data_IF_451220658374
#
_entry.id   IF_451220658374
#
_cell.length_a   1.000
_cell.length_b   1.000
_cell.length_c   1.000
_cell.angle_alpha   90.00
_cell.angle_beta   90.00
_cell.angle_gamma   90.00
#
_symmetry.space_group_name_H-M   'P 1'
#
loop_
_entity.id
_entity.type
_entity.pdbx_description
1 polymer ?
#
# COMPACT_ATOMS: atom_id res chain seq x y z
N UNK A 1 -15.15 28.13 -2.44
CA UNK A 1 -13.24 26.97 -2.42
C UNK A 1 -13.75 25.87 -1.40
N UNK A 2 -13.28 24.79 -2.06
CA UNK A 2 -13.22 23.58 -0.42
C UNK A 2 -12.12 23.85 0.06
N UNK A 3 -12.16 23.45 1.27
CA UNK A 3 -11.52 24.26 2.15
C UNK A 3 -10.12 23.36 1.80
N UNK A 4 -8.56 23.73 1.40
CA UNK A 4 -7.88 23.69 1.22
C UNK A 4 -6.69 23.20 1.89
N UNK A 5 -5.86 22.37 2.61
CA UNK A 5 -4.68 22.40 3.66
C UNK A 5 -3.93 22.94 3.71
N UNK A 6 -3.01 23.68 4.55
CA UNK A 6 -2.36 24.95 4.33
C UNK A 6 -1.24 24.20 3.66
N UNK A 7 -0.70 23.63 3.70
CA UNK A 7 0.52 22.80 2.48
C UNK A 7 -0.10 22.30 0.80
N UNK A 8 -1.57 22.95 0.64
CA UNK A 8 -1.43 22.84 -0.52
C UNK A 8 -0.35 23.55 -1.62
N UNK A 9 -0.12 22.80 -2.83
CA UNK A 9 0.35 23.66 -3.45
C UNK A 9 -0.18 24.37 -4.42
N UNK A 10 0.31 25.63 -5.17
CA UNK A 10 -0.64 26.48 -5.48
C UNK A 10 -0.97 25.49 -7.39
N UNK A 11 -1.91 25.78 -7.64
CA UNK A 11 -2.90 25.45 -8.78
C UNK A 11 -3.28 23.33 -8.43
N UNK A 12 -2.88 23.28 -7.29
CA UNK A 12 -3.24 21.69 -7.11
C UNK A 12 -4.17 21.87 -5.74
N UNK A 13 -5.44 21.31 -6.31
CA UNK A 13 -6.85 21.14 -5.17
C UNK A 13 -6.32 19.39 -4.71
N UNK A 14 -6.57 19.31 -3.58
CA UNK A 14 -6.64 18.16 -2.73
C UNK A 14 -7.68 17.61 -2.41
N UNK A 15 -8.42 16.69 -2.27
CA UNK A 15 -9.08 15.63 -2.07
C UNK A 15 -8.98 14.29 -1.22
N UNK A 16 -9.56 14.47 -0.20
CA UNK A 16 -9.95 12.90 0.83
C UNK A 16 -10.28 11.71 -0.27
N UNK A 17 -10.83 11.60 -1.23
CA UNK A 17 -10.95 10.84 -2.05
C UNK A 17 -11.03 10.52 -3.42
N UNK A 18 -10.33 10.14 -4.03
CA UNK A 18 -10.63 10.71 -6.18
C UNK A 18 -10.93 8.89 -6.40
N UNK A 19 -12.14 9.34 -7.60
CA UNK A 19 -12.22 7.98 -8.20
C UNK A 19 -11.41 7.53 -9.62
N UNK A 20 -10.93 6.43 -9.90
CA UNK A 20 -9.96 6.07 -10.60
C UNK A 20 -10.87 4.23 -11.67
N UNK A 21 -11.08 4.65 -12.68
CA UNK A 21 -12.49 4.25 -13.18
C UNK A 21 -13.50 3.62 -12.35
N UNK A 22 -13.80 2.77 -11.79
CA UNK A 22 -14.51 2.55 -10.86
C UNK A 22 -13.96 1.87 -9.53
N UNK A 23 -12.94 2.17 -9.17
CA UNK A 23 -11.99 2.16 -7.79
C UNK A 23 -11.86 3.90 -7.25
N UNK A 24 -12.73 3.77 -6.12
CA UNK A 24 -12.82 4.51 -5.25
C UNK A 24 -11.44 4.62 -3.92
N UNK A 25 -10.59 6.05 -4.00
CA UNK A 25 -9.49 5.43 -3.49
C UNK A 25 -9.50 6.79 -2.31
N UNK A 26 -9.41 6.17 -1.15
CA UNK A 26 -9.33 7.27 0.02
C UNK A 26 -7.78 7.76 0.52
N UNK A 27 -7.42 8.76 0.69
CA UNK A 27 -6.62 8.80 1.77
C UNK A 27 -6.22 8.11 3.25
N UNK A 28 -5.79 7.16 3.27
CA UNK A 28 -5.13 6.50 4.14
C UNK A 28 -5.70 5.03 3.97
N UNK A 29 -5.93 4.71 2.50
CA UNK A 29 -5.88 3.67 1.89
C UNK A 29 -4.63 2.99 1.70
N UNK A 30 -4.37 1.60 1.54
CA UNK A 30 -3.58 1.11 0.98
C UNK A 30 -3.98 0.09 -0.34
N UNK A 31 -2.84 0.09 -1.48
CA UNK A 31 -3.29 -0.16 -2.87
C UNK A 31 -2.14 -1.00 -3.43
N UNK A 32 -2.39 -1.86 -4.30
CA UNK A 32 -1.50 -2.13 -5.04
C UNK A 32 -1.29 -1.55 -6.19
N UNK A 33 0.25 -1.10 -6.67
CA UNK A 33 0.78 -0.38 -7.49
C UNK A 33 1.80 -2.05 -8.38
N UNK A 34 1.15 -1.53 -9.78
CA UNK A 34 2.06 -2.32 -10.71
C UNK A 34 4.15 -1.65 -10.90
N UNK A 35 4.78 -2.45 -10.66
CA UNK A 35 6.00 -2.81 -10.57
C UNK A 35 6.87 -2.36 -12.06
N UNK A 36 6.84 -1.25 -12.62
CA UNK A 36 7.40 0.05 -13.91
C UNK A 36 7.23 -1.13 -14.64
N UNK A 37 5.22 -0.12 -15.06
CA UNK A 37 5.28 -0.56 -16.93
C UNK A 37 6.13 -0.11 -17.75
N UNK A 38 6.99 -0.88 -18.39
CA UNK A 38 7.88 -0.80 -19.10
C UNK A 38 8.16 0.34 -19.58
N UNK A 39 8.93 1.45 -19.99
CA UNK A 39 8.76 2.89 -20.73
C UNK A 39 9.06 2.43 -22.21
N UNK A 40 8.18 2.79 -22.80
CA UNK A 40 8.61 3.01 -24.19
C UNK A 40 9.87 3.90 -24.19
N UNK A 41 10.43 3.32 -24.88
CA UNK A 41 11.98 4.56 -25.08
C UNK A 41 11.62 5.72 -25.26
N UNK A 42 10.63 6.80 -25.61
CA UNK A 42 9.79 7.63 -25.85
C UNK A 42 9.86 8.48 -24.37
N UNK A 43 9.43 7.54 -23.05
CA UNK A 43 9.25 7.61 -21.59
C UNK A 43 8.08 7.54 -21.64
N UNK A 44 6.99 7.48 -22.16
CA UNK A 44 5.56 7.45 -21.94
C UNK A 44 5.39 5.50 -21.19
N UNK A 45 4.37 5.56 -19.99
CA UNK A 45 4.12 4.46 -19.70
C UNK A 45 3.55 3.56 -20.17
N UNK A 46 4.17 2.35 -20.85
CA UNK A 46 3.16 1.48 -21.60
C UNK A 46 1.76 1.22 -20.84
N UNK A 47 0.86 1.96 -21.02
CA UNK A 47 -0.11 1.46 -20.58
C UNK A 47 -0.48 -0.22 -20.83
N UNK A 48 -0.38 -1.12 -19.98
CA UNK A 48 -0.26 -2.32 -19.82
C UNK A 48 -1.93 -2.35 -19.01
N UNK A 49 -2.74 -2.86 -19.65
CA UNK A 49 -4.47 -2.73 -19.68
C UNK A 49 -4.28 -3.60 -18.56
N UNK A 50 -4.47 -2.87 -17.24
CA UNK A 50 -5.20 -3.65 -15.98
C UNK A 50 -6.33 -4.44 -16.02
N UNK A 51 -6.93 -4.36 -16.70
CA UNK A 51 -8.09 -5.03 -16.70
C UNK A 51 -8.61 -6.33 -17.43
N UNK A 52 -6.83 -6.60 -17.88
CA UNK A 52 -6.11 -8.21 -17.81
C UNK A 52 -5.90 -8.83 -16.63
N UNK A 53 -6.29 -8.01 -15.22
CA UNK A 53 -5.18 -8.47 -14.34
C UNK A 53 -5.92 -9.77 -13.21
N UNK A 54 -6.80 -10.58 -14.10
CA UNK A 54 -6.78 -12.03 -13.56
C UNK A 54 -6.14 -12.50 -13.14
N UNK A 55 -4.62 -12.93 -13.70
CA UNK A 55 -3.63 -13.50 -14.03
C UNK A 55 -2.53 -12.87 -13.09
N UNK A 56 -2.85 -11.60 -13.08
CA UNK A 56 -1.44 -11.02 -12.29
C UNK A 56 -1.04 -11.72 -10.69
N UNK A 57 -0.21 -12.00 -10.59
CA UNK A 57 0.53 -12.62 -9.23
C UNK A 57 0.63 -11.27 -8.45
N UNK A 58 0.05 -11.20 -7.56
CA UNK A 58 -0.40 -10.27 -6.33
C UNK A 58 1.38 -10.00 -5.56
N UNK A 59 1.94 -10.90 -5.41
CA UNK A 59 3.69 -11.43 -5.03
C UNK A 59 4.40 -10.26 -6.15
N UNK A 60 4.32 -9.56 -6.93
CA UNK A 60 4.72 -9.07 -7.68
C UNK A 60 4.33 -7.27 -7.52
N UNK A 61 3.57 -7.49 -7.22
CA UNK A 61 2.69 -5.39 -7.06
C UNK A 61 3.56 -4.98 -6.08
N UNK A 62 3.97 -4.00 -5.80
CA UNK A 62 4.25 -3.18 -5.06
C UNK A 62 3.12 -2.47 -3.73
N UNK A 63 3.50 -2.15 -2.45
CA UNK A 63 2.18 -2.44 -1.96
C UNK A 63 2.45 -0.61 -1.20
N UNK A 64 1.51 -0.07 -1.53
CA UNK A 64 1.45 1.49 -1.27
C UNK A 64 0.65 2.45 -0.57
N UNK A 65 1.26 2.86 0.91
CA UNK A 65 0.22 3.72 1.51
C UNK A 65 -0.06 4.99 1.04
N UNK A 66 -1.58 5.46 0.60
CA UNK A 66 -1.62 6.56 0.23
C UNK A 66 -2.24 7.83 1.78
N UNK A 67 -1.05 8.46 1.72
CA UNK A 67 -1.28 10.00 2.39
C UNK A 67 -1.66 11.23 2.14
N UNK A 68 -1.75 11.45 0.73
CA UNK A 68 -2.63 12.58 0.33
C UNK A 68 -2.80 12.22 -1.22
N UNK A 69 -3.91 12.94 -1.55
CA UNK A 69 -4.49 12.92 -2.85
C UNK A 69 -5.04 14.24 -3.62
N UNK A 70 -4.67 14.52 -4.84
CA UNK A 70 -5.04 15.95 -5.37
C UNK A 70 -4.93 15.91 -6.90
N UNK A 71 -5.54 16.76 -7.17
CA UNK A 71 -5.29 17.00 -9.11
C UNK A 71 -4.50 18.12 -8.96
N UNK A 72 -3.80 18.51 -9.97
CA UNK A 72 -2.88 19.45 -10.83
C UNK A 72 -3.95 20.56 -11.54
N UNK A 73 -3.24 21.49 -11.94
CA UNK A 73 -4.37 22.23 -13.01
C UNK A 73 -5.14 21.64 -14.46
N UNK A 74 -3.99 20.91 -14.79
CA UNK A 74 -4.24 20.04 -15.76
C UNK A 74 -5.16 18.88 -15.77
N UNK A 75 -5.54 18.83 -14.01
CA UNK A 75 -6.54 17.79 -13.93
C UNK A 75 -5.96 16.23 -13.73
N UNK A 76 -4.83 16.27 -14.12
CA UNK A 76 -3.89 15.19 -13.64
C UNK A 76 -4.20 14.36 -12.33
N UNK A 77 -4.34 13.13 -12.15
CA UNK A 77 -4.53 12.68 -10.43
C UNK A 77 -3.15 12.39 -9.62
N UNK A 78 -3.08 12.18 -8.52
CA UNK A 78 -1.63 11.87 -7.75
C UNK A 78 -2.23 11.89 -6.96
N UNK A 79 -1.25 10.36 -6.13
CA UNK A 79 -1.27 10.44 -4.86
C UNK A 79 0.32 10.32 -4.40
N UNK A 80 0.26 10.48 -2.88
CA UNK A 80 1.70 10.92 -2.13
C UNK A 80 1.73 9.64 -0.64
N UNK A 81 2.65 9.28 -0.55
CA UNK A 81 2.60 8.42 0.55
C UNK A 81 4.25 7.47 0.17
N UNK A 82 4.13 6.28 0.68
CA UNK A 82 5.25 5.44 1.05
C UNK A 82 4.53 3.90 0.89
N UNK A 83 5.79 3.35 0.30
CA UNK A 83 5.67 1.64 0.16
C UNK A 83 6.31 0.79 1.17
N UNK A 84 5.29 -0.06 1.34
CA UNK A 84 5.51 -1.58 2.12
C UNK A 84 6.62 -2.28 1.34
N UNK A 85 7.36 -3.20 2.10
CA UNK A 85 8.49 -4.49 1.29
C UNK A 85 8.05 -5.69 2.16
N UNK A 86 7.98 -6.45 1.45
CA UNK A 86 7.52 -8.15 1.90
C UNK A 86 9.19 -8.36 2.49
N UNK A 87 9.45 -9.64 2.95
CA UNK A 87 10.17 -9.93 3.27
C UNK A 87 11.66 -10.16 2.47
N UNK A 88 10.97 -10.93 1.38
CA UNK A 88 11.90 -11.10 0.24
C UNK A 88 12.57 -10.02 -0.67
N UNK A 89 11.54 -9.20 -0.80
CA UNK A 89 12.38 -7.71 -0.80
C UNK A 89 13.30 -6.86 0.10
N UNK A 90 13.84 -7.50 1.39
CA UNK A 90 14.41 -6.83 2.18
C UNK A 90 15.90 -7.71 2.53
N UNK A 91 16.82 -7.52 3.27
CA UNK A 91 18.07 -8.08 3.27
C UNK A 91 17.51 -8.16 4.80
N UNK A 92 17.70 -9.63 5.51
CA UNK A 92 17.79 -9.94 6.98
C UNK A 92 18.27 -11.14 7.25
N UNK A 93 18.20 -11.32 8.15
CA UNK A 93 19.21 -12.46 8.75
C UNK A 93 18.62 -13.89 8.50
N UNK A 94 18.98 -14.88 8.05
CA UNK A 94 18.87 -16.06 7.56
C UNK A 94 17.56 -17.05 8.83
N UNK A 95 18.21 -16.42 10.13
CA UNK A 95 17.77 -17.38 10.79
C UNK A 95 16.28 -16.33 11.57
N UNK A 96 15.77 -15.27 10.55
CA UNK A 96 14.69 -14.53 11.30
C UNK A 96 13.53 -14.53 10.33
N UNK A 97 12.67 -15.17 11.38
CA UNK A 97 11.00 -15.61 11.25
C UNK A 97 10.15 -14.42 11.32
N UNK A 98 9.69 -15.00 9.88
CA UNK A 98 8.47 -13.86 9.72
C UNK A 98 7.12 -13.94 9.99
N UNK A 99 5.89 -13.40 9.97
CA UNK A 99 4.73 -13.25 10.28
C UNK A 99 3.82 -13.50 8.92
N UNK A 100 3.04 -14.51 8.77
CA UNK A 100 2.22 -14.90 7.28
C UNK A 100 1.69 -13.01 6.54
N UNK A 101 2.22 -12.75 5.34
CA UNK A 101 2.00 -11.62 5.24
C UNK A 101 2.83 -9.91 6.15
N UNK A 102 3.66 -10.55 6.59
CA UNK A 102 4.70 -8.96 7.48
C UNK A 102 5.04 -8.34 6.24
N UNK A 103 4.48 -7.45 6.51
CA UNK A 103 5.10 -5.83 5.79
C UNK A 103 6.25 -4.94 6.41
N UNK A 104 7.02 -4.45 5.38
CA UNK A 104 8.14 -3.43 6.53
C UNK A 104 7.59 -2.28 5.62
N UNK A 105 7.48 -1.54 6.61
CA UNK A 105 7.01 -0.20 6.14
C UNK A 105 8.74 0.98 5.79
N UNK A 106 8.50 0.72 4.78
CA UNK A 106 9.59 1.68 4.19
C UNK A 106 9.53 3.64 4.13
N UNK A 107 10.70 4.19 4.48
CA UNK A 107 10.65 5.19 4.84
C UNK A 107 11.13 6.03 3.60
N UNK A 108 10.57 5.62 2.44
CA UNK A 108 10.49 6.24 0.91
C UNK A 108 9.27 6.59 0.87
N UNK A 109 9.08 7.98 0.40
CA UNK A 109 8.35 9.07 0.17
C UNK A 109 8.06 9.03 -1.31
N UNK A 110 7.26 8.64 -1.94
CA UNK A 110 7.15 8.96 -3.50
C UNK A 110 5.28 9.87 -3.86
N UNK A 111 5.32 10.50 -4.89
CA UNK A 111 4.40 10.63 -5.77
C UNK A 111 4.10 10.08 -6.93
N UNK A 112 2.85 8.99 -6.98
CA UNK A 112 2.37 8.40 -7.98
C UNK A 112 0.93 8.60 -8.63
N UNK A 113 1.57 8.74 -10.14
CA UNK A 113 -0.05 8.97 -10.84
C UNK A 113 -1.09 7.48 -10.14
N UNK A 114 -2.12 8.07 -9.58
CA UNK A 114 -3.68 7.23 -9.77
C UNK A 114 -3.42 6.26 -10.25
N UNK A 115 -3.24 6.37 -11.90
CA UNK A 115 -3.55 5.95 -13.03
C UNK A 115 -2.46 4.45 -12.28
N UNK A 116 -1.56 4.44 -11.70
CA UNK A 116 -0.76 3.49 -11.53
C UNK A 116 -1.04 2.19 -10.55
N UNK A 117 -2.38 2.98 -10.09
CA UNK A 117 -2.81 1.80 -9.00
C UNK A 117 -3.77 0.72 -9.14
N UNK A 118 -3.77 -0.46 -9.33
CA UNK A 118 -4.24 -1.45 -9.78
C UNK A 118 -5.50 -2.03 -9.33
N UNK A 119 -5.32 -1.85 -7.67
CA UNK A 119 -6.77 -2.16 -6.38
C UNK A 119 -5.91 -1.69 -5.26
N UNK A 120 -6.96 -1.96 -4.47
CA UNK A 120 -7.13 -1.90 -2.95
C UNK A 120 -6.52 -3.51 -2.35
N UNK A 121 -6.01 -2.81 -1.36
CA UNK A 121 -5.46 -3.97 0.05
C UNK A 121 -5.37 -3.96 1.62
N UNK A 122 -5.47 -4.38 2.37
CA UNK A 122 -5.80 -4.18 3.77
C UNK A 122 -4.50 -4.72 4.46
N UNK A 123 -3.78 -3.18 4.97
CA UNK A 123 -2.60 -3.35 5.47
C UNK A 123 -2.58 -3.05 7.16
N UNK A 124 -2.93 -4.02 8.33
CA UNK A 124 -2.93 -3.73 9.40
C UNK A 124 -1.57 -3.48 10.61
N UNK A 125 -2.00 -3.14 11.52
CA UNK A 125 -0.84 -3.26 12.35
C UNK A 125 -0.82 -4.12 13.42
N UNK A 126 0.53 -4.64 14.21
CA UNK A 126 0.74 -5.77 14.92
C UNK A 126 -0.77 -6.18 16.06
N UNK A 127 -1.04 -5.02 16.68
CA UNK A 127 -2.01 -5.16 17.43
C UNK A 127 -3.08 -5.66 16.82
N UNK A 128 -4.11 -5.22 15.92
CA UNK A 128 -5.19 -5.57 15.38
C UNK A 128 -5.08 -6.98 14.12
N UNK A 129 -3.53 -7.10 13.61
CA UNK A 129 -3.68 -8.47 13.35
C UNK A 129 -3.74 -9.71 14.44
N UNK A 130 -3.20 -9.19 15.47
CA UNK A 130 -2.72 -10.12 16.45
C UNK A 130 -4.12 -10.53 17.33
N UNK A 131 -4.97 -9.65 17.29
CA UNK A 131 -6.62 -9.78 18.04
C UNK A 131 -7.89 -10.41 17.20
N UNK A 132 -7.39 -10.59 15.70
CA UNK A 132 -8.12 -11.51 14.97
C UNK A 132 -9.54 -10.53 14.57
N UNK A 133 -9.76 -9.98 15.33
CA UNK A 133 -10.97 -8.85 14.83
C UNK A 133 -11.13 -7.69 13.80
N UNK A 134 -11.18 -8.68 12.41
CA UNK A 134 -10.91 -7.97 11.39
C UNK A 134 -12.65 -7.73 11.02
N UNK A 135 -13.27 -6.52 11.52
CA UNK A 135 -14.80 -6.02 11.24
C UNK A 135 -14.68 -5.91 9.60
N UNK A 136 -14.66 -6.75 8.99
CA UNK A 136 -14.15 -6.57 7.32
C UNK A 136 -16.24 -6.82 7.60
N UNK A 137 -17.22 -4.98 7.36
CA UNK A 137 -17.95 -4.56 7.01
C UNK A 137 -18.45 -5.89 6.39
N UNK A 138 -19.63 -6.43 6.51
CA UNK A 138 -20.94 -6.59 5.58
C UNK A 138 -21.07 -5.70 4.71
N UNK A 139 -20.81 -6.18 3.36
CA UNK A 139 -20.71 -5.11 2.57
C UNK A 139 -20.52 -5.81 1.23
N UNK A 140 -21.39 -6.65 0.38
CA UNK A 140 -21.48 -7.64 0.10
C UNK A 140 -20.80 -6.93 -1.43
N UNK A 141 -20.07 -7.68 -1.81
CA UNK A 141 -19.11 -7.68 -2.96
C UNK A 141 -18.15 -8.70 -3.18
N UNK A 142 -18.15 -9.89 -3.47
CA UNK A 142 -17.67 -11.04 -4.11
C UNK A 142 -16.05 -10.82 -3.35
N UNK A 143 -15.98 -12.61 -2.82
CA UNK A 143 -14.41 -13.47 -3.34
C UNK A 143 -13.48 -12.57 -3.60
N UNK A 144 -12.65 -13.71 -1.96
CA UNK A 144 -11.14 -13.68 -2.10
C UNK A 144 -10.33 -12.58 -2.32
N UNK A 145 -10.08 -11.63 -1.79
CA UNK A 145 -9.42 -9.80 -2.56
C UNK A 145 -8.92 -9.58 -1.34
N UNK A 146 -9.19 -9.47 0.16
CA UNK A 146 -8.54 -8.93 1.04
C UNK A 146 -7.32 -9.62 1.51
N UNK A 147 -6.04 -9.80 0.81
CA UNK A 147 -4.91 -10.07 1.73
C UNK A 147 -4.62 -9.36 3.01
N UNK A 148 -4.71 -10.02 4.17
CA UNK A 148 -4.69 -8.81 5.20
C UNK A 148 -3.33 -8.90 5.55
N UNK A 149 -2.66 -7.93 4.97
CA UNK A 149 -0.61 -8.10 5.40
C UNK A 149 -0.68 -7.23 7.05
N UNK A 150 0.69 -7.74 7.48
CA UNK A 150 0.84 -7.02 9.03
C UNK A 150 2.24 -5.97 8.41
N UNK A 151 1.45 -4.44 8.87
CA UNK A 151 3.14 -3.72 8.41
C UNK A 151 2.92 -3.24 10.03
N UNK A 152 4.17 -3.45 10.28
CA UNK A 152 5.23 -3.39 11.37
C UNK A 152 5.65 -1.70 10.98
N UNK A 153 5.46 -0.89 12.38
CA UNK A 153 6.10 0.42 12.02
C UNK A 153 7.17 0.00 12.48
N UNK A 154 8.03 1.36 12.20
CA UNK A 154 9.00 1.73 11.99
C UNK A 154 10.53 0.86 11.80
N UNK A 155 11.14 1.17 10.25
CA UNK A 155 12.55 0.61 9.90
C UNK A 155 13.34 -0.38 10.16
N UNK A 156 13.41 -1.20 9.29
CA UNK A 156 14.10 -2.23 9.64
C UNK A 156 15.69 -1.96 9.26
N UNK A 157 16.14 -0.99 10.08
CA UNK A 157 17.87 -0.73 10.00
C UNK A 157 18.10 -1.68 11.38
N UNK A 158 18.57 -3.08 11.23
CA UNK A 158 18.90 -4.13 12.24
C UNK A 158 19.69 -2.92 13.36
N UNK A 159 19.37 -2.77 14.39
CA UNK A 159 19.69 -2.77 15.69
C UNK A 159 18.67 -2.84 17.30
N UNK A 160 18.55 -3.48 17.48
CA UNK A 160 17.81 -4.37 19.33
C UNK A 160 17.18 -2.65 19.21
N UNK A 161 16.61 -2.47 20.00
CA UNK A 161 15.80 -2.11 21.48
C UNK A 161 14.52 -2.69 21.60
N UNK A 162 13.97 -2.68 22.73
CA UNK A 162 13.15 -3.45 23.71
C UNK A 162 11.62 -2.19 23.66
N UNK A 163 10.77 -2.58 22.77
CA UNK A 163 9.30 -2.09 22.86
C UNK A 163 8.38 -3.44 23.03
N UNK A 164 7.51 -2.96 24.05
CA UNK A 164 6.59 -4.06 24.39
C UNK A 164 6.12 -4.70 23.28
N UNK A 165 6.19 -6.36 23.16
CA UNK A 165 5.94 -7.05 22.51
C UNK A 165 4.86 -7.67 22.68
N UNK A 166 3.77 -7.37 21.89
CA UNK A 166 2.08 -7.84 22.39
C UNK A 166 2.40 -9.29 22.83
N UNK A 167 1.80 -10.24 24.00
CA UNK A 167 1.83 -11.53 24.53
C UNK A 167 1.56 -12.44 23.00
N UNK A 168 1.09 -12.51 21.85
CA UNK A 168 0.72 -13.17 20.60
C UNK A 168 2.09 -14.15 20.31
N UNK A 169 3.47 -13.79 20.94
CA UNK A 169 4.54 -14.03 20.21
C UNK A 169 5.02 -15.65 20.71
N UNK A 170 4.18 -16.30 20.12
CA UNK A 170 4.65 -17.32 19.40
C UNK A 170 4.68 -17.68 17.98
N UNK A 171 5.51 -16.84 16.81
CA UNK A 171 5.32 -17.01 15.38
C UNK A 171 5.48 -18.82 15.10
N UNK A 172 4.15 -19.35 15.05
CA UNK A 172 3.69 -20.47 15.22
C UNK A 172 4.01 -20.98 13.90
N UNK A 173 4.86 -21.66 14.00
CA UNK A 173 5.47 -22.44 12.94
C UNK A 173 4.53 -23.16 12.16
N UNK A 174 4.39 -22.66 11.24
CA UNK A 174 4.23 -23.43 9.62
C UNK A 174 5.26 -23.94 9.25
N UNK A 175 5.55 -25.31 8.43
CA UNK A 175 6.55 -26.11 7.89
C UNK A 175 7.13 -25.42 6.88
#
# INVERSE_FOLDING_TARGET
>A
MLPQPSYAQSGSVYYICLLRDDLLLHQGDCVYLMRDSRRTPDGQPVRQSYRLLSHINRDKLDIFRIEKLWKNEKGERFAFGHHYFRPHETHHSPSRRFYHNELFRVPLYEIIPLEAVVGTCCVLDLYTYCKGNTALGTGDTALGTADTALGTGDTALGTGDTGRVPACLNKNLYP
#
